data_IF_496202722476
#
_entry.id   IF_496202722476
#
_cell.length_a   1.000
_cell.length_b   1.000
_cell.length_c   1.000
_cell.angle_alpha   90.00
_cell.angle_beta   90.00
_cell.angle_gamma   90.00
#
_symmetry.space_group_name_H-M   'P 1'
#
loop_
_entity.id
_entity.type
_entity.pdbx_description
1 polymer ?
#
# COMPACT_ATOMS: atom_id res chain seq x y z
N UNK A 1 -1.38 15.09 -26.49
CA UNK A 1 -0.19 13.71 -25.93
C UNK A 1 0.93 14.25 -25.25
N UNK A 2 1.41 15.11 -25.45
CA UNK A 2 2.14 15.82 -24.10
C UNK A 2 1.97 15.96 -22.93
N UNK A 3 0.51 16.68 -22.55
CA UNK A 3 0.41 16.73 -21.37
C UNK A 3 0.38 15.70 -20.56
N UNK A 4 -0.61 14.69 -21.05
CA UNK A 4 -0.71 13.31 -20.49
C UNK A 4 0.74 12.01 -20.32
N UNK A 5 1.62 12.60 -21.24
CA UNK A 5 3.21 12.33 -20.32
C UNK A 5 3.70 12.92 -19.66
N UNK A 6 3.28 14.20 -19.75
CA UNK A 6 3.96 15.05 -18.41
C UNK A 6 3.57 14.69 -17.15
N UNK A 7 1.88 14.12 -16.90
CA UNK A 7 1.43 14.04 -15.73
C UNK A 7 2.15 12.51 -15.55
N UNK A 8 2.25 11.60 -16.65
CA UNK A 8 2.65 10.42 -16.07
C UNK A 8 3.94 10.26 -15.42
N UNK A 9 5.09 10.88 -15.85
CA UNK A 9 6.60 11.41 -15.69
C UNK A 9 6.53 11.76 -14.05
N UNK A 10 5.56 13.06 -13.92
CA UNK A 10 5.63 13.57 -12.34
C UNK A 10 5.09 12.63 -11.32
N UNK A 11 4.00 12.02 -12.01
CA UNK A 11 3.65 10.67 -10.74
C UNK A 11 4.41 9.89 -10.41
N UNK A 12 4.89 9.34 -11.53
CA UNK A 12 6.38 8.29 -11.08
C UNK A 12 7.49 8.69 -10.81
N UNK A 13 7.76 10.41 -10.40
CA UNK A 13 8.65 10.86 -9.49
C UNK A 13 8.15 10.84 -8.20
N UNK A 14 6.93 11.10 -7.85
CA UNK A 14 6.13 11.50 -7.02
C UNK A 14 6.01 9.84 -6.28
N UNK A 15 6.09 9.20 -6.89
CA UNK A 15 6.04 7.27 -6.27
C UNK A 15 7.08 7.14 -5.70
N UNK A 16 8.30 7.47 -6.48
CA UNK A 16 9.79 7.30 -6.39
C UNK A 16 10.21 7.96 -5.18
N UNK A 17 9.46 9.15 -4.98
CA UNK A 17 9.62 9.98 -4.20
C UNK A 17 9.25 9.67 -2.52
N UNK A 18 7.84 9.27 -2.33
CA UNK A 18 6.94 8.64 -1.43
C UNK A 18 7.55 7.06 -1.25
N UNK A 19 8.21 6.54 -1.74
CA UNK A 19 9.05 5.53 -1.47
C UNK A 19 10.04 5.51 -1.05
N UNK A 20 10.84 6.31 -1.94
CA UNK A 20 12.18 6.93 -0.60
C UNK A 20 12.11 6.99 0.50
N UNK A 21 11.62 8.15 0.74
CA UNK A 21 11.18 9.05 2.35
C UNK A 21 10.51 8.07 2.68
N UNK A 22 9.72 7.09 2.51
CA UNK A 22 9.24 5.85 3.35
C UNK A 22 10.00 4.93 3.74
N UNK A 23 10.77 4.49 2.51
CA UNK A 23 12.05 3.56 2.77
C UNK A 23 12.94 3.93 4.26
N UNK A 24 13.56 5.47 4.15
CA UNK A 24 14.45 6.22 4.75
C UNK A 24 13.94 6.33 6.33
N UNK A 25 13.06 6.41 6.50
CA UNK A 25 12.28 6.62 7.76
C UNK A 25 11.83 5.35 8.33
N UNK A 26 11.48 4.12 7.78
CA UNK A 26 11.52 2.89 7.98
C UNK A 26 12.95 2.34 8.12
N UNK A 27 13.96 2.48 7.62
CA UNK A 27 15.77 2.44 8.15
C UNK A 27 15.71 3.34 9.39
N UNK A 28 15.30 4.60 9.42
CA UNK A 28 15.45 5.53 11.25
C UNK A 28 14.67 4.92 12.02
N UNK A 29 13.37 4.56 11.92
CA UNK A 29 12.99 3.60 12.72
C UNK A 29 13.60 2.32 13.04
N UNK A 30 13.66 1.51 12.70
CA UNK A 30 14.79 -0.16 12.41
C UNK A 30 15.95 0.46 12.88
N UNK A 31 16.73 1.06 12.90
CA UNK A 31 17.74 1.47 13.62
C UNK A 31 17.75 1.82 15.24
N UNK A 32 16.87 2.89 15.14
CA UNK A 32 15.89 2.96 16.61
C UNK A 32 15.77 2.23 17.70
N UNK A 33 14.64 1.09 17.04
CA UNK A 33 14.61 -0.52 17.76
C UNK A 33 15.88 -0.93 17.74
N UNK A 34 16.68 -1.21 16.94
CA UNK A 34 17.92 -1.90 17.13
C UNK A 34 18.82 -1.54 18.15
N UNK A 35 18.75 0.15 18.70
CA UNK A 35 19.70 0.42 19.97
C UNK A 35 18.96 0.53 20.59
N UNK A 36 17.72 0.84 20.75
CA UNK A 36 16.73 0.29 22.21
C UNK A 36 17.03 -0.76 22.71
N UNK A 37 16.99 -1.68 22.15
CA UNK A 37 17.01 -3.39 22.02
C UNK A 37 18.32 -3.60 22.85
N UNK A 38 19.39 -3.15 21.88
CA UNK A 38 20.71 -3.36 22.69
C UNK A 38 21.09 -2.55 23.86
N UNK A 39 20.33 -1.49 23.94
CA UNK A 39 20.61 -1.10 25.35
C UNK A 39 19.73 -1.82 26.60
N UNK A 40 18.47 -2.42 25.90
CA UNK A 40 18.30 -3.10 27.40
C UNK A 40 19.26 -4.41 27.79
N UNK A 41 20.04 -4.47 26.98
CA UNK A 41 20.84 -5.56 26.95
C UNK A 41 21.99 -5.31 28.35
N UNK A 42 21.62 -3.68 28.23
CA UNK A 42 22.79 -2.99 29.13
C UNK A 42 22.31 -3.02 30.48
N UNK A 43 20.81 -3.17 31.06
CA UNK A 43 20.02 -3.55 32.35
C UNK A 43 19.69 -1.34 32.07
N UNK A 44 19.26 -1.14 31.34
CA UNK A 44 18.81 0.43 31.22
C UNK A 44 17.01 0.30 30.97
N UNK A 45 16.30 0.76 32.08
CA UNK A 45 14.81 0.29 32.58
C UNK A 45 14.60 1.72 31.09
N UNK A 46 15.12 2.85 31.20
CA UNK A 46 14.19 3.67 30.48
C UNK A 46 14.06 3.30 28.77
N UNK A 47 14.98 2.25 28.72
CA UNK A 47 15.05 1.68 26.95
C UNK A 47 13.55 1.00 26.96
N UNK A 48 13.54 -0.09 27.96
CA UNK A 48 12.10 -0.77 28.14
C UNK A 48 11.08 -0.15 27.88
N UNK A 49 10.76 1.08 28.66
CA UNK A 49 9.79 1.67 28.43
C UNK A 49 9.42 2.74 27.06
N UNK A 50 10.87 3.06 26.31
CA UNK A 50 10.54 4.08 25.09
C UNK A 50 10.51 2.54 23.98
N UNK A 51 10.57 1.14 24.41
CA UNK A 51 10.59 0.50 23.36
C UNK A 51 8.72 -0.07 23.40
N UNK A 52 8.23 -0.26 24.59
CA UNK A 52 6.99 -0.59 24.74
C UNK A 52 6.12 0.54 24.12
N UNK A 53 6.75 2.30 24.22
CA UNK A 53 5.96 3.31 23.39
C UNK A 53 6.31 3.39 22.11
N UNK A 54 7.30 2.72 21.36
CA UNK A 54 7.51 2.10 20.18
C UNK A 54 6.93 0.95 19.09
N UNK A 55 5.48 0.30 20.09
CA UNK A 55 5.22 -1.04 19.53
C UNK A 55 4.67 -1.08 18.39
N UNK A 56 3.90 0.38 17.87
CA UNK A 56 3.75 1.00 16.92
C UNK A 56 4.57 0.61 15.39
N UNK A 57 5.92 0.72 15.79
CA UNK A 57 6.62 0.62 14.55
C UNK A 57 6.94 -1.09 13.82
N UNK A 58 6.93 -1.59 14.80
CA UNK A 58 6.69 -3.47 13.99
C UNK A 58 5.37 -3.35 13.32
N UNK A 59 4.30 -2.95 13.37
CA UNK A 59 3.04 -2.92 12.42
C UNK A 59 3.47 -1.96 11.55
N UNK A 60 4.23 -0.69 11.48
CA UNK A 60 4.37 0.30 10.11
C UNK A 60 5.59 -0.30 9.77
N UNK A 61 6.91 -1.11 10.11
CA UNK A 61 7.48 -1.52 9.35
C UNK A 61 7.28 -3.25 8.48
N UNK A 62 5.84 -3.66 9.26
CA UNK A 62 5.91 -4.90 8.48
C UNK A 62 4.82 -4.00 7.20
N UNK A 63 3.88 -2.99 7.09
CA UNK A 63 3.33 -2.56 6.31
C UNK A 63 4.11 -2.24 5.25
N UNK A 64 5.19 -1.01 5.97
CA UNK A 64 5.97 -0.35 4.49
C UNK A 64 6.57 -0.91 3.84
N UNK A 65 7.29 -2.28 3.85
CA UNK A 65 7.90 -3.43 3.93
C UNK A 65 6.25 -3.30 2.04
N UNK A 66 5.12 -3.69 2.55
CA UNK A 66 4.17 -3.25 1.11
C UNK A 66 4.64 -2.27 0.13
N UNK A 67 4.39 -1.04 1.38
CA UNK A 67 4.11 -0.34 0.25
C UNK A 67 5.03 -0.03 -0.38
N UNK A 68 6.53 -0.37 -0.26
CA UNK A 68 7.57 -0.79 -0.93
C UNK A 68 7.64 -1.49 -1.86
N UNK A 69 7.35 -2.43 -1.86
CA UNK A 69 6.81 -3.61 -2.72
C UNK A 69 6.10 -2.72 -4.02
N UNK A 70 5.12 -2.44 -4.03
CA UNK A 70 4.00 -1.86 -4.69
C UNK A 70 4.34 -0.76 -5.47
N UNK A 71 5.10 0.23 -5.15
CA UNK A 71 5.80 1.29 -5.51
C UNK A 71 6.81 1.23 -6.41
N UNK A 72 7.79 -0.13 -5.60
CA UNK A 72 8.23 -0.14 -6.80
C UNK A 72 8.40 -1.59 -7.87
N UNK A 73 7.23 -1.69 -7.50
CA UNK A 73 6.56 -2.64 -8.40
C UNK A 73 5.93 -1.64 -9.59
N UNK A 74 4.95 -0.87 -9.61
CA UNK A 74 4.69 0.47 -9.95
C UNK A 74 5.85 1.02 -11.29
N UNK A 75 6.94 1.27 -10.30
CA UNK A 75 7.88 2.27 -11.06
C UNK A 75 8.97 1.28 -12.34
N UNK A 76 8.91 -0.10 -11.87
CA UNK A 76 9.32 -1.08 -12.68
C UNK A 76 8.61 -1.37 -14.05
N UNK A 77 7.19 -1.40 -13.31
CA UNK A 77 5.94 -0.95 -14.81
C UNK A 77 6.32 0.15 -15.64
N UNK A 78 6.67 1.38 -14.93
CA UNK A 78 6.79 2.82 -15.58
C UNK A 78 7.93 2.73 -16.50
N UNK A 79 8.87 2.04 -16.13
CA UNK A 79 10.40 2.07 -16.75
C UNK A 79 10.38 0.93 -17.86
N UNK A 80 9.67 0.14 -17.89
CA UNK A 80 9.90 -1.46 -18.35
C UNK A 80 11.29 -2.50 -17.93
N UNK A 81 11.69 -2.00 -16.96
CA UNK A 81 12.96 -2.74 -16.36
C UNK A 81 12.48 -3.96 -15.55
N UNK A 82 11.29 -4.33 -16.15
CA UNK A 82 10.94 -5.48 -15.68
C UNK A 82 12.18 -6.59 -15.99
N UNK A 83 12.66 -7.72 -15.76
CA UNK A 83 13.35 -8.57 -15.85
C UNK A 83 12.52 -9.54 -16.78
N UNK A 84 12.15 -8.84 -18.54
CA UNK A 84 11.75 -9.19 -19.47
C UNK A 84 12.66 -10.42 -19.78
N UNK A 85 11.91 -11.69 -19.55
CA UNK A 85 12.41 -13.04 -20.27
C UNK A 85 11.77 -13.47 -21.96
N UNK A 86 11.82 -12.18 -22.05
CA UNK A 86 10.96 -11.88 -23.70
C UNK A 86 11.67 -12.46 -24.53
N UNK A 87 12.13 -13.54 -24.44
CA UNK A 87 13.04 -13.71 -25.84
C UNK A 87 12.14 -14.02 -26.93
N UNK A 88 10.29 -14.15 -26.92
CA UNK A 88 10.02 -14.07 -27.98
C UNK A 88 10.01 -12.53 -28.90
N UNK A 89 9.43 -11.45 -27.87
CA UNK A 89 9.29 -9.99 -28.30
C UNK A 89 11.03 -9.39 -29.36
N UNK A 90 11.95 -10.16 -28.02
CA UNK A 90 13.31 -9.90 -29.11
C UNK A 90 13.32 -10.68 -30.47
N UNK A 91 12.90 -11.64 -30.91
CA UNK A 91 13.07 -12.35 -32.55
C UNK A 91 11.73 -11.84 -33.35
N UNK A 92 10.90 -10.90 -33.02
CA UNK A 92 9.39 -11.13 -33.35
C UNK A 92 9.51 -9.30 -34.27
N UNK A 93 9.10 -9.03 -35.41
CA UNK A 93 8.60 -7.75 -35.82
C UNK A 93 7.89 -6.67 -34.96
N UNK A 94 8.41 -5.44 -35.41
CA UNK A 94 7.79 -4.37 -34.90
C UNK A 94 6.24 -4.54 -34.87
N UNK A 95 5.33 -5.36 -35.55
CA UNK A 95 3.97 -5.52 -35.56
C UNK A 95 3.80 -6.35 -34.66
N UNK A 96 4.36 -7.61 -34.42
CA UNK A 96 4.00 -8.55 -33.20
C UNK A 96 4.26 -8.20 -31.65
N UNK A 97 5.19 -7.40 -31.96
CA UNK A 97 5.81 -6.91 -30.69
C UNK A 97 4.69 -5.69 -30.02
N UNK A 98 4.39 -4.65 -30.60
CA UNK A 98 3.28 -4.40 -30.17
C UNK A 98 1.69 -5.02 -30.04
N UNK A 99 1.26 -6.16 -30.52
CA UNK A 99 0.42 -6.75 -30.82
C UNK A 99 0.56 -7.88 -28.74
N UNK A 100 1.83 -8.57 -28.55
CA UNK A 100 2.18 -8.91 -27.59
C UNK A 100 1.74 -7.93 -26.39
N UNK A 101 2.17 -7.35 -26.49
CA UNK A 101 2.51 -5.40 -25.42
C UNK A 101 0.97 -5.22 -25.17
N UNK A 102 0.00 -4.86 -26.49
CA UNK A 102 -1.48 -5.13 -25.88
C UNK A 102 -1.98 -6.19 -25.65
N UNK A 103 -1.57 -7.45 -25.16
CA UNK A 103 -2.25 -8.76 -24.42
C UNK A 103 -1.37 -8.92 -23.09
N UNK A 104 -0.39 -8.61 -22.94
CA UNK A 104 0.32 -8.65 -21.83
C UNK A 104 -0.12 -7.61 -20.90
N UNK A 105 -0.77 -6.04 -21.70
CA UNK A 105 -0.72 -5.03 -20.53
C UNK A 105 -2.43 -5.27 -20.35
N UNK A 106 -3.09 -5.70 -21.55
CA UNK A 106 -4.66 -6.20 -20.85
C UNK A 106 -4.90 -7.12 -19.99
N UNK A 107 -3.77 -7.84 -19.79
CA UNK A 107 -3.71 -9.04 -19.29
C UNK A 107 -3.59 -8.55 -17.86
N UNK A 108 -2.45 -7.68 -17.68
CA UNK A 108 -2.18 -7.29 -16.31
C UNK A 108 -3.44 -6.45 -16.32
N UNK A 109 -3.86 -5.50 -16.41
CA UNK A 109 -5.13 -4.64 -16.34
C UNK A 109 -6.33 -5.31 -15.23
N UNK A 110 -6.23 -6.65 -15.66
CA UNK A 110 -7.44 -7.13 -15.47
C UNK A 110 -7.16 -7.98 -14.34
N UNK A 111 -6.08 -8.54 -14.33
CA UNK A 111 -5.63 -9.23 -13.33
C UNK A 111 -5.58 -8.26 -12.00
N UNK A 112 -4.82 -7.10 -12.50
CA UNK A 112 -4.99 -5.80 -10.73
C UNK A 112 -6.00 -5.16 -10.41
N UNK A 113 -7.50 -5.35 -11.70
CA UNK A 113 -8.56 -5.12 -11.22
C UNK A 113 -9.11 -6.05 -10.16
N UNK A 114 -9.22 -7.15 -10.59
CA UNK A 114 -10.10 -8.12 -9.96
C UNK A 114 -8.73 -8.36 -8.62
N UNK A 115 -7.84 -8.64 -8.72
CA UNK A 115 -7.00 -7.98 -7.52
C UNK A 115 -7.31 -7.43 -6.45
N UNK A 116 -7.35 -6.13 -6.95
CA UNK A 116 -7.82 -4.36 -6.49
C UNK A 116 -9.14 -4.91 -5.63
N UNK A 117 -10.23 -5.40 -6.44
CA UNK A 117 -11.56 -5.78 -5.82
C UNK A 117 -11.95 -6.78 -4.42
N UNK A 118 -11.18 -7.49 -4.70
CA UNK A 118 -10.70 -8.78 -4.05
C UNK A 118 -10.20 -8.04 -2.96
N UNK A 119 -9.16 -7.55 -2.73
CA UNK A 119 -8.30 -6.88 -1.43
C UNK A 119 -9.47 -5.83 -1.15
N UNK A 120 -10.15 -5.25 -2.22
CA UNK A 120 -11.34 -4.04 -1.27
C UNK A 120 -11.94 -4.85 -0.64
N UNK A 121 -12.86 -5.52 -1.13
CA UNK A 121 -13.52 -6.67 -0.47
C UNK A 121 -12.92 -7.15 1.30
N UNK A 122 -12.07 -7.98 0.91
CA UNK A 122 -11.71 -8.40 2.45
C UNK A 122 -10.87 -7.28 3.31
N UNK A 123 -10.42 -6.25 3.19
CA UNK A 123 -10.19 -5.03 3.90
C UNK A 123 -11.44 -4.49 4.49
N UNK A 124 -12.22 -4.08 3.51
CA UNK A 124 -13.65 -3.93 4.14
C UNK A 124 -14.20 -5.06 5.23
N UNK A 125 -14.20 -6.19 5.04
CA UNK A 125 -14.86 -7.43 5.78
C UNK A 125 -13.81 -7.07 6.80
N UNK A 126 -12.67 -6.87 7.13
CA UNK A 126 -11.62 -6.92 7.99
C UNK A 126 -11.93 -5.51 9.21
N UNK A 127 -12.06 -4.41 8.37
CA UNK A 127 -12.75 -3.17 9.15
C UNK A 127 -13.78 -3.42 10.15
N UNK A 128 -14.71 -3.81 9.50
CA UNK A 128 -15.89 -4.70 10.52
C UNK A 128 -15.62 -5.60 11.97
N UNK A 129 -14.53 -5.98 11.76
CA UNK A 129 -13.83 -7.26 12.85
C UNK A 129 -13.40 -6.41 13.59
N UNK A 130 -13.94 -6.64 14.80
CA UNK A 130 -13.54 -5.99 16.22
C UNK A 130 -12.74 -7.06 16.88
N UNK A 131 -11.21 -6.73 16.96
CA UNK A 131 -10.29 -7.58 17.08
C UNK A 131 -10.47 -7.68 19.22
N UNK A 132 -9.91 -8.63 19.17
CA UNK A 132 -10.35 -8.77 21.14
C UNK A 132 -9.07 -8.02 21.88
N UNK A 133 -8.43 -7.60 21.37
CA UNK A 133 -7.62 -6.35 21.90
C UNK A 133 -8.45 -4.87 22.13
N UNK A 134 -9.18 -4.74 21.57
CA UNK A 134 -10.41 -3.17 21.56
C UNK A 134 -11.70 -3.89 21.18
N UNK A 135 -11.60 -5.09 22.00
CA UNK A 135 -13.45 -5.42 22.62
C UNK A 135 -13.41 -5.25 24.06
N UNK A 136 -14.61 -5.00 24.67
CA UNK A 136 -14.58 -4.89 26.09
C UNK A 136 -16.44 -5.81 26.14
N UNK A 137 -16.43 -6.98 27.25
CA UNK A 137 -17.44 -7.06 27.06
C UNK A 137 -18.61 -5.78 28.01
N UNK A 138 -19.64 -5.58 26.88
CA UNK A 138 -20.50 -4.77 28.04
C UNK A 138 -21.58 -4.93 29.18
N UNK A 139 -22.37 -4.68 29.63
CA UNK A 139 -22.66 -4.62 30.78
C UNK A 139 -24.40 -5.78 30.40
N UNK A 140 -24.44 -5.96 29.06
CA UNK A 140 -25.47 -6.64 27.94
C UNK A 140 -24.96 -8.20 27.79
N UNK A 141 -23.47 -8.49 27.90
CA UNK A 141 -22.48 -9.76 27.63
C UNK A 141 -22.32 -9.58 25.91
N UNK A 142 -22.38 -8.59 25.38
CA UNK A 142 -22.26 -7.89 24.01
C UNK A 142 -20.86 -7.02 24.12
N UNK A 143 -20.33 -7.39 22.65
CA UNK A 143 -18.98 -7.26 22.58
C UNK A 143 -19.04 -5.67 22.29
N UNK A 144 -18.30 -4.44 22.92
CA UNK A 144 -18.33 -3.55 22.42
C UNK A 144 -17.16 -2.65 22.59
N UNK A 145 -16.69 -1.85 21.31
CA UNK A 145 -15.51 -1.86 20.95
C UNK A 145 -14.94 -0.66 22.44
N UNK A 146 -13.56 -0.27 22.68
CA UNK A 146 -13.50 0.21 23.48
C UNK A 146 -13.26 1.79 23.87
N UNK A 147 -13.65 2.34 22.31
CA UNK A 147 -14.30 3.89 22.32
C UNK A 147 -15.71 3.80 22.83
N UNK A 148 -16.11 3.41 22.55
CA UNK A 148 -18.03 3.00 22.36
C UNK A 148 -18.29 2.65 24.46
N UNK A 149 -16.71 2.00 24.83
CA UNK A 149 -17.36 1.53 26.27
C UNK A 149 -17.64 2.93 27.01
N UNK A 150 -18.67 2.79 28.09
CA UNK A 150 -18.56 3.88 29.50
C UNK A 150 -17.29 4.10 30.03
N UNK A 151 -17.53 4.84 30.70
CA UNK A 151 -16.11 4.87 31.53
C UNK A 151 -15.96 4.19 32.70
N UNK A 152 -17.15 4.08 33.02
CA UNK A 152 -17.14 3.23 34.40
C UNK A 152 -16.23 1.52 33.95
N UNK A 153 -16.80 1.03 33.21
CA UNK A 153 -16.32 -0.22 32.78
C UNK A 153 -14.89 -0.35 32.19
N UNK A 154 -14.04 0.52 32.07
CA UNK A 154 -12.89 1.12 31.53
C UNK A 154 -11.63 0.91 32.87
N UNK A 155 -12.02 1.58 33.62
CA UNK A 155 -11.72 2.23 34.94
C UNK A 155 -12.22 0.33 36.00
N UNK A 156 -12.79 -0.13 35.96
CA UNK A 156 -13.12 -1.92 36.20
C UNK A 156 -12.09 -2.25 35.66
N UNK A 157 -11.50 -2.11 34.64
CA UNK A 157 -10.86 -3.25 33.77
C UNK A 157 -9.44 -3.23 33.45
N UNK A 158 -9.22 -2.00 34.19
CA UNK A 158 -7.70 -1.03 34.40
C UNK A 158 -7.00 -0.81 32.88
N UNK A 159 -8.35 -0.44 32.01
CA UNK A 159 -7.87 0.03 30.58
C UNK A 159 -8.03 1.48 30.28
N UNK A 160 -6.97 2.62 29.93
CA UNK A 160 -7.10 2.89 29.27
C UNK A 160 -7.10 3.57 28.27
N UNK A 161 -8.59 4.58 28.12
CA UNK A 161 -8.86 4.98 26.53
C UNK A 161 -7.98 5.91 25.62
N UNK A 162 -7.03 5.19 24.52
CA UNK A 162 -6.46 5.72 23.70
C UNK A 162 -7.44 7.00 22.60
N UNK A 163 -7.60 8.29 23.46
CA UNK A 163 -7.76 9.28 23.75
C UNK A 163 -7.78 10.06 22.00
N UNK A 164 -6.67 9.95 21.29
CA UNK A 164 -6.30 10.48 19.69
C UNK A 164 -6.82 9.71 19.06
N UNK A 165 -6.95 8.12 18.87
CA UNK A 165 -7.16 7.47 18.63
C UNK A 165 -9.02 7.24 18.33
N UNK A 166 -9.51 7.54 19.44
CA UNK A 166 -10.99 7.68 19.27
C UNK A 166 -11.29 8.42 18.87
N UNK A 167 -10.79 9.72 19.25
CA UNK A 167 -10.89 10.77 18.65
C UNK A 167 -11.21 10.90 17.05
N UNK A 168 -9.96 10.15 16.40
CA UNK A 168 -9.76 9.94 14.94
C UNK A 168 -11.32 9.13 14.65
N UNK A 169 -11.14 8.17 15.20
CA UNK A 169 -12.37 7.34 14.92
C UNK A 169 -13.88 8.07 14.32
N UNK A 170 -14.31 8.92 15.81
CA UNK A 170 -15.42 9.52 16.23
C UNK A 170 -15.26 10.39 14.89
N UNK A 171 -14.26 10.90 14.39
CA UNK A 171 -13.99 12.55 12.94
C UNK A 171 -14.43 11.42 11.88
N UNK A 172 -14.17 10.47 11.74
CA UNK A 172 -14.62 9.09 10.41
C UNK A 172 -15.59 8.63 10.28
N UNK A 173 -16.58 8.22 12.13
CA UNK A 173 -17.23 7.73 11.40
C UNK A 173 -18.94 8.60 11.26
N UNK A 174 -18.68 9.95 11.36
CA UNK A 174 -19.21 11.30 10.33
C UNK A 174 -19.23 11.14 8.84
N UNK A 175 -18.23 10.45 8.54
CA UNK A 175 -18.41 10.56 6.93
C UNK A 175 -18.40 8.93 6.76
N UNK A 176 -19.05 8.27 7.73
CA UNK A 176 -19.65 6.87 7.31
C UNK A 176 -18.62 5.52 7.06
N UNK A 177 -17.35 6.43 7.53
CA UNK A 177 -16.16 5.26 7.70
C UNK A 177 -15.99 5.01 8.94
N UNK A 178 -15.93 3.55 9.03
CA UNK A 178 -16.07 2.93 10.41
C UNK A 178 -14.48 2.12 10.49
N UNK A 179 -13.50 2.30 11.61
CA UNK A 179 -12.07 1.63 11.44
C UNK A 179 -12.27 1.20 12.90
N UNK A 180 -11.62 -0.40 12.88
CA UNK A 180 -11.66 -0.71 13.78
C UNK A 180 -10.66 -1.02 14.88
N UNK A 181 -8.98 -0.50 13.83
CA UNK A 181 -7.56 -0.65 14.07
C UNK A 181 -7.32 0.57 13.00
N UNK A 182 -6.23 1.40 13.68
CA UNK A 182 -5.27 2.13 12.74
C UNK A 182 -4.92 1.41 11.44
N UNK A 183 -4.42 -0.02 11.86
CA UNK A 183 -4.00 -1.03 11.01
C UNK A 183 -4.30 -1.25 9.59
N UNK A 184 -5.72 -1.19 9.94
CA UNK A 184 -7.03 -1.69 8.62
C UNK A 184 -5.91 -0.15 7.67
N UNK A 185 -6.32 0.78 7.85
CA UNK A 185 -5.71 2.45 7.32
C UNK A 185 -4.80 2.21 6.53
N UNK A 186 -3.60 1.48 6.93
CA UNK A 186 -2.30 1.14 6.57
C UNK A 186 -2.01 0.05 5.50
N UNK A 187 -3.29 -0.66 5.65
CA UNK A 187 -3.51 -2.08 4.29
C UNK A 187 -4.64 -1.31 3.38
N UNK A 188 -4.77 -0.38 3.20
CA UNK A 188 -5.94 0.52 1.98
C UNK A 188 -5.27 0.61 0.83
N UNK A 189 -3.09 0.73 1.27
CA UNK A 189 -2.56 1.09 0.07
C UNK A 189 -2.54 -0.66 -1.30
N UNK A 190 -3.03 -1.09 -0.60
CA UNK A 190 -2.55 -2.70 -1.66
C UNK A 190 -3.82 -2.41 -2.45
N UNK A 191 -5.46 -2.71 -1.93
CA UNK A 191 -6.36 -2.76 -3.46
C UNK A 191 -6.21 -1.00 -3.89
N UNK A 192 -5.67 0.02 -3.19
CA UNK A 192 -5.47 1.71 -4.03
C UNK A 192 -4.88 1.43 -5.13
N UNK A 193 -3.43 0.75 -4.62
CA UNK A 193 -2.39 0.13 -5.85
C UNK A 193 -2.03 -0.24 -6.53
N UNK A 194 -3.07 -1.78 -6.68
CA UNK A 194 -4.20 -2.38 -7.26
C UNK A 194 -4.92 -1.80 -8.39
N UNK A 195 -5.78 -1.17 -8.21
CA UNK A 195 -6.66 -0.20 -8.70
C UNK A 195 -5.63 1.03 -10.03
N UNK A 196 -5.16 1.43 -9.30
CA UNK A 196 -3.87 2.82 -9.67
C UNK A 196 -2.97 1.67 -10.56
N UNK A 197 -2.80 0.60 -10.43
CA UNK A 197 -1.59 -0.18 -11.84
C UNK A 197 -3.14 -0.45 -12.55
N UNK A 198 -3.82 -1.00 -12.63
CA UNK A 198 -4.82 -1.22 -13.22
C UNK A 198 -4.95 -0.52 -14.76
N UNK A 199 -5.59 1.05 -14.20
CA UNK A 199 -5.72 2.05 -15.36
C UNK A 199 -4.37 2.19 -15.89
N UNK A 200 -3.04 1.98 -15.45
CA UNK A 200 -1.90 2.30 -15.99
C UNK A 200 -1.71 1.14 -16.94
N UNK A 201 -2.09 0.28 -16.65
CA UNK A 201 -1.53 -1.03 -17.89
C UNK A 201 -3.02 -0.72 -18.74
N UNK A 202 -3.99 -0.31 -18.80
CA UNK A 202 -5.44 -0.38 -19.68
C UNK A 202 -5.08 0.83 -20.40
N UNK A 203 -4.25 2.11 -20.23
CA UNK A 203 -3.76 2.98 -20.90
C UNK A 203 -2.91 2.72 -21.96
N UNK A 204 -1.92 1.90 -21.49
CA UNK A 204 -0.62 0.91 -22.12
C UNK A 204 -1.57 -0.22 -23.31
N UNK A 205 -2.36 -0.48 -22.96
CA UNK A 205 -3.09 -0.99 -23.79
C UNK A 205 -3.38 -0.96 -24.60
N UNK A 206 -4.41 0.20 -24.63
CA UNK A 206 -4.84 1.19 -25.21
C UNK A 206 -4.09 1.80 -26.59
N UNK A 207 -3.12 2.48 -25.54
CA UNK A 207 -1.75 2.57 -26.84
C UNK A 207 -1.14 1.89 -27.64
N UNK A 208 -0.72 0.70 -27.20
CA UNK A 208 -0.14 -0.13 -27.97
C UNK A 208 -1.15 -0.97 -29.04
N UNK A 209 -2.30 -0.67 -28.94
CA UNK A 209 -3.70 -1.07 -29.46
C UNK A 209 -3.74 -0.30 -30.61
N UNK A 210 -4.10 1.17 -30.29
CA UNK A 210 -4.01 2.43 -31.31
C UNK A 210 -2.93 1.98 -32.24
N UNK A 211 -1.18 1.92 -31.87
CA UNK A 211 -0.50 1.85 -32.40
C UNK A 211 -0.29 0.58 -33.49
N UNK A 212 -0.73 -0.46 -33.40
CA UNK A 212 -0.83 -1.56 -34.27
C UNK A 212 -2.27 -1.53 -35.27
N UNK A 213 -2.59 -0.57 -34.72
CA UNK A 213 -4.51 0.06 -36.39
C UNK A 213 -4.11 0.80 -36.86
N UNK A 214 -3.41 1.63 -36.31
CA UNK A 214 -2.66 2.59 -37.26
C UNK A 214 -1.38 2.76 -37.86
N UNK A 215 -0.68 1.13 -38.15
CA UNK A 215 0.53 0.84 -38.45
C UNK A 215 1.69 1.87 -38.37
N UNK A 216 1.59 3.00 -37.06
CA UNK A 216 2.50 4.02 -36.73
C UNK A 216 3.49 3.27 -35.77
N UNK A 217 4.24 2.36 -35.66
CA UNK A 217 5.25 2.16 -34.91
C UNK A 217 6.33 3.00 -34.61
N UNK A 218 6.16 3.35 -33.34
CA UNK A 218 7.00 4.34 -32.73
C UNK A 218 8.02 3.89 -33.04
N UNK A 219 9.36 4.57 -34.47
CA UNK A 219 10.35 4.21 -34.61
C UNK A 219 11.05 4.10 -33.48
N UNK A 220 11.91 2.40 -33.04
CA UNK A 220 12.78 2.21 -32.59
C UNK A 220 13.83 3.34 -31.68
N UNK A 221 12.97 3.97 -30.88
CA UNK A 221 14.73 4.52 -30.07
C UNK A 221 16.35 3.62 -30.23
N UNK A 222 16.03 2.56 -31.27
CA UNK A 222 17.88 2.18 -31.40
C UNK A 222 18.69 3.39 -30.91
N UNK A 223 19.28 3.06 -29.92
CA UNK A 223 19.92 3.72 -29.89
C UNK A 223 19.77 5.50 -28.54
N UNK A 224 20.14 4.98 -27.43
CA UNK A 224 20.83 5.65 -26.39
C UNK A 224 21.19 5.18 -25.20
N UNK A 225 22.26 4.62 -24.87
CA UNK A 225 22.64 4.16 -23.56
C UNK A 225 22.11 3.50 -22.85
#
# INVERSE_FOLDING_TARGET
MKFVRRLDRQLARGEAAIAATVLLLMIVIAAAQATLRNLTNFDLDFANIALERMAWADSFLQKGTLWLAFFGASLSTYDEKHIAIDVIPRLSPPRMKQFLRAIVSTFGAVTCFYLGRVFWLSVLNNAMEIPLEYSILGANDEMVHICQAPAQLLADAGLSRPDVFCGIRSMLEVFGVQMSTPDVVLQLIVPSMFIFMSVRFLLRAIAASVAFVTKNYPASAEGEA
#
